data_IF_324784988281
#
_entry.id   IF_324784988281
#
_cell.length_a   1.000
_cell.length_b   1.000
_cell.length_c   1.000
_cell.angle_alpha   90.00
_cell.angle_beta   90.00
_cell.angle_gamma   90.00
#
_symmetry.space_group_name_H-M   'P 1'
#
loop_
_entity.id
_entity.type
_entity.pdbx_description
1 polymer ?
#
# COMPACT_ATOMS: atom_id res chain seq x y z
N UNK A 1 -26.59 -2.97 2.56
CA UNK A 1 -27.48 -2.58 3.70
C UNK A 1 -26.22 -2.81 4.66
N UNK A 2 -26.31 -4.29 5.35
CA UNK A 2 -25.06 -4.64 6.28
C UNK A 2 -24.03 -3.72 5.92
N UNK A 3 -23.25 -4.42 4.69
CA UNK A 3 -21.80 -4.10 4.33
C UNK A 3 -21.70 -2.33 4.21
N UNK A 4 -22.20 -1.75 3.83
CA UNK A 4 -21.98 -0.28 3.29
C UNK A 4 -22.19 0.16 4.86
N UNK A 5 -23.20 0.08 5.98
CA UNK A 5 -23.04 0.17 7.36
C UNK A 5 -21.60 0.24 8.00
N UNK A 6 -21.30 -1.08 7.81
CA UNK A 6 -20.02 -1.44 8.56
C UNK A 6 -18.78 -1.15 8.06
N UNK A 7 -18.75 -0.59 6.93
CA UNK A 7 -17.37 -0.12 5.73
C UNK A 7 -17.72 1.48 5.93
N UNK A 8 -18.54 2.30 6.46
CA UNK A 8 -19.08 3.82 6.70
C UNK A 8 -18.22 3.62 8.55
N UNK A 9 -18.64 3.06 9.06
CA UNK A 9 -18.35 2.83 10.97
C UNK A 9 -17.10 2.78 10.72
N UNK A 10 -16.11 1.83 9.88
CA UNK A 10 -14.64 1.36 9.76
C UNK A 10 -14.05 3.02 9.02
N UNK A 11 -14.56 3.62 8.63
CA UNK A 11 -14.10 4.76 7.65
C UNK A 11 -14.22 5.72 9.19
N UNK A 12 -15.50 6.09 9.59
CA UNK A 12 -15.35 6.65 10.14
C UNK A 12 -14.84 6.79 11.75
N UNK A 13 -14.11 5.80 12.30
CA UNK A 13 -13.10 5.19 13.53
C UNK A 13 -11.83 5.57 12.92
N UNK A 14 -11.68 5.30 11.49
CA UNK A 14 -10.29 5.45 10.96
C UNK A 14 -9.54 7.15 10.67
N UNK A 15 -10.64 8.14 11.06
CA UNK A 15 -10.58 9.35 11.51
C UNK A 15 -9.92 9.61 12.66
N UNK A 16 -10.07 8.86 13.75
CA UNK A 16 -9.34 9.33 14.63
C UNK A 16 -8.24 8.43 15.39
N UNK A 17 -7.44 6.91 14.21
CA UNK A 17 -6.54 6.18 14.72
C UNK A 17 -5.27 7.42 14.30
N UNK A 18 -4.24 7.58 14.37
CA UNK A 18 -2.72 8.40 14.24
C UNK A 18 -2.11 7.77 12.68
N UNK A 19 -1.95 6.54 12.92
CA UNK A 19 -1.74 5.11 11.89
C UNK A 19 -3.16 5.51 10.91
N UNK A 20 -4.27 5.70 10.84
CA UNK A 20 -5.07 5.79 9.35
C UNK A 20 -4.86 6.91 8.96
N UNK A 21 -4.83 8.31 9.32
CA UNK A 21 -4.48 9.30 9.22
C UNK A 21 -3.02 9.77 8.39
N UNK A 22 -2.01 8.79 8.92
CA UNK A 22 -0.71 8.87 8.21
C UNK A 22 -0.58 8.15 6.92
N UNK A 23 -1.65 6.64 6.94
CA UNK A 23 -1.82 6.16 5.68
C UNK A 23 -2.87 6.95 4.60
N UNK A 24 -3.54 7.72 5.12
CA UNK A 24 -4.46 8.21 4.09
C UNK A 24 -3.83 9.63 3.66
N UNK A 25 -2.68 9.94 3.63
CA UNK A 25 -2.11 10.88 3.02
C UNK A 25 -0.78 10.66 2.45
N UNK A 26 -0.12 9.47 3.01
CA UNK A 26 1.21 8.77 2.32
C UNK A 26 1.09 8.95 0.76
N UNK A 27 -0.26 8.33 0.30
CA UNK A 27 -0.52 7.78 -1.40
C UNK A 27 -0.52 9.19 -2.20
N UNK A 28 -0.76 10.32 -1.85
CA UNK A 28 -1.45 11.17 -1.91
C UNK A 28 0.08 12.01 -2.19
N UNK A 29 0.92 12.13 -1.08
CA UNK A 29 2.14 12.61 -1.00
C UNK A 29 3.76 12.33 -1.92
N UNK A 30 3.24 11.11 -2.18
CA UNK A 30 3.82 10.24 -2.55
C UNK A 30 3.83 10.22 -4.27
N UNK A 31 2.59 9.58 -4.58
CA UNK A 31 2.19 10.10 -6.24
C UNK A 31 1.12 11.34 -6.81
N UNK A 32 1.15 12.05 -6.46
CA UNK A 32 -0.22 13.30 -6.46
C UNK A 32 -1.15 12.96 -6.58
N UNK A 33 -2.40 13.75 -6.36
CA UNK A 33 -3.81 13.52 -6.42
C UNK A 33 -4.61 12.96 -7.65
N UNK A 34 -3.83 13.06 -8.56
CA UNK A 34 -4.15 12.83 -9.81
C UNK A 34 -3.94 11.32 -10.44
N UNK A 35 -3.08 10.62 -9.66
CA UNK A 35 -2.37 9.71 -10.32
C UNK A 35 -3.21 8.41 -9.19
N UNK A 36 -3.62 7.45 -10.26
CA UNK A 36 -4.52 6.02 -9.53
C UNK A 36 -4.24 5.62 -8.33
N UNK A 37 -3.16 5.47 -7.83
CA UNK A 37 -2.11 4.92 -6.50
C UNK A 37 -1.69 6.04 -5.54
N UNK A 38 -2.18 7.16 -6.31
CA UNK A 38 -2.38 8.78 -4.92
C UNK A 38 -3.59 8.72 -4.85
N UNK A 39 -5.03 8.51 -5.00
CA UNK A 39 -6.12 8.35 -4.77
C UNK A 39 -6.45 7.86 -3.31
N UNK A 40 -7.47 9.32 -2.48
CA UNK A 40 -7.33 8.65 -1.06
C UNK A 40 -8.66 7.36 -1.35
N UNK A 41 -8.05 6.31 -0.77
CA UNK A 41 -8.66 5.39 -0.26
C UNK A 41 -9.83 5.47 0.98
N UNK A 42 -9.04 6.35 1.89
CA UNK A 42 -9.60 6.48 3.46
C UNK A 42 -10.06 7.95 3.62
N UNK A 43 -11.08 8.23 4.44
CA UNK A 43 -11.45 9.76 4.05
C UNK A 43 -12.86 10.13 3.72
N UNK A 44 -13.15 11.85 4.08
CA UNK A 44 -14.23 11.95 3.75
C UNK A 44 -14.91 11.69 2.29
N UNK A 45 -13.88 11.85 1.45
CA UNK A 45 -14.15 11.45 -0.31
C UNK A 45 -14.53 9.85 -0.60
N UNK A 46 -13.82 9.05 0.67
CA UNK A 46 -14.51 7.11 0.67
C UNK A 46 -15.75 7.20 1.44
N UNK A 47 -15.65 8.03 2.19
CA UNK A 47 -17.52 8.40 3.18
C UNK A 47 -18.43 8.55 1.99
N UNK A 48 -18.39 9.91 1.46
CA UNK A 48 -19.22 10.30 0.13
C UNK A 48 -19.22 9.15 -0.87
N UNK A 49 -18.30 8.54 -1.22
CA UNK A 49 -18.48 7.48 -2.09
C UNK A 49 -19.30 6.36 -1.73
N UNK A 50 -18.79 5.76 -0.69
CA UNK A 50 -19.67 4.69 -0.02
C UNK A 50 -21.40 4.97 0.50
N UNK A 51 -21.31 6.19 0.80
CA UNK A 51 -22.72 6.95 0.88
C UNK A 51 -23.73 7.34 -0.42
N UNK A 52 -23.11 7.69 -1.53
CA UNK A 52 -23.92 7.04 -2.45
C UNK A 52 -23.83 5.55 -3.40
N UNK A 53 -23.38 5.15 -3.09
CA UNK A 53 -23.09 3.59 -3.83
C UNK A 53 -24.26 2.75 -3.53
N UNK A 54 -25.16 2.30 -4.68
CA UNK A 54 -26.12 1.52 -4.85
C UNK A 54 -25.88 0.48 -5.56
N UNK A 55 -26.50 -0.33 -5.56
CA UNK A 55 -26.73 -1.88 -5.95
C UNK A 55 -26.29 -1.89 -7.79
N UNK A 56 -26.99 -1.05 -8.25
CA UNK A 56 -26.53 -0.71 -9.98
C UNK A 56 -25.45 -0.04 -10.30
N UNK A 57 -25.04 0.60 -9.34
CA UNK A 57 -23.53 1.41 -9.69
C UNK A 57 -22.42 0.16 -9.29
N UNK A 58 -22.85 -0.90 -8.34
CA UNK A 58 -22.08 -1.70 -8.51
C UNK A 58 -21.71 -2.92 -9.01
N UNK A 59 -23.05 -3.40 -9.44
CA UNK A 59 -23.14 -3.65 -10.52
C UNK A 59 -22.48 -3.50 -12.17
N UNK A 60 -22.70 -2.17 -12.08
CA UNK A 60 -21.99 -1.28 -13.25
C UNK A 60 -20.26 -1.59 -13.31
N UNK A 61 -19.93 -1.51 -11.91
CA UNK A 61 -18.60 -1.48 -12.04
C UNK A 61 -17.67 -3.43 -12.11
N UNK A 62 -18.76 -4.23 -11.55
CA UNK A 62 -18.50 -5.86 -11.68
C UNK A 62 -18.30 -5.56 -13.11
N UNK A 63 -19.14 -5.52 -14.00
CA UNK A 63 -19.53 -5.70 -15.22
C UNK A 63 -18.06 -5.26 -16.07
N UNK A 64 -17.44 -4.05 -15.61
CA UNK A 64 -16.47 -3.31 -16.42
C UNK A 64 -15.45 -4.10 -15.14
N UNK A 65 -15.08 -4.69 -14.27
CA UNK A 65 -14.32 -5.43 -13.63
C UNK A 65 -13.73 -6.29 -14.44
N UNK A 66 -14.65 -7.48 -14.43
CA UNK A 66 -14.71 -8.67 -14.68
C UNK A 66 -14.85 -8.91 -16.37
N UNK A 67 -14.05 -8.75 -17.07
CA UNK A 67 -13.28 -8.30 -18.39
C UNK A 67 -12.67 -9.90 -18.82
N UNK A 68 -13.45 -10.73 -19.60
CA UNK A 68 -12.65 -11.67 -19.87
C UNK A 68 -10.88 -11.68 -20.55
N UNK A 69 -11.04 -10.44 -21.34
CA UNK A 69 -9.80 -10.03 -21.69
C UNK A 69 -8.35 -10.13 -20.73
N UNK A 70 -9.26 -9.82 -19.52
CA UNK A 70 -7.80 -9.47 -18.17
C UNK A 70 -7.80 -10.64 -17.47
N UNK A 71 -8.58 -11.82 -17.98
CA UNK A 71 -8.53 -12.86 -17.22
C UNK A 71 -7.57 -13.72 -16.95
N UNK A 72 -6.57 -13.96 -15.94
CA UNK A 72 -5.64 -15.64 -15.94
C UNK A 72 -6.57 -16.30 -15.32
N UNK A 73 -6.44 -18.01 -15.28
CA UNK A 73 -6.78 -18.43 -15.05
C UNK A 73 -5.09 -19.05 -14.65
N UNK A 74 -5.08 -19.40 -13.62
CA UNK A 74 -3.48 -20.26 -12.72
C UNK A 74 -4.19 -21.33 -11.92
N UNK A 75 -4.10 -22.63 -12.33
CA UNK A 75 -4.16 -23.66 -12.26
C UNK A 75 -3.06 -24.66 -11.71
N UNK A 76 -2.79 -25.52 -9.95
CA UNK A 76 -2.29 -26.52 -9.80
C UNK A 76 -3.00 -27.65 -9.01
N UNK A 77 -2.69 -28.74 -9.36
CA UNK A 77 -2.94 -29.75 -8.69
C UNK A 77 -2.91 -31.49 -9.41
N UNK A 78 -3.44 -32.06 -9.44
CA UNK A 78 -3.49 -33.46 -10.48
C UNK A 78 -4.80 -33.10 -11.18
N UNK A 79 -4.32 -32.28 -12.01
CA UNK A 79 -5.40 -32.37 -13.63
C UNK A 79 -4.20 -32.17 -14.78
N UNK A 80 -5.14 -32.57 -15.91
CA UNK A 80 -4.97 -32.82 -17.09
C UNK A 80 -4.48 -31.06 -17.55
N UNK A 81 -4.02 -30.41 -18.85
CA UNK A 81 -4.11 -29.54 -19.46
C UNK A 81 -5.90 -29.65 -20.29
N UNK A 82 -5.54 -30.61 -20.90
CA UNK A 82 -6.80 -31.02 -21.47
C UNK A 82 -8.39 -30.78 -20.78
N UNK A 83 -8.59 -31.37 -19.80
CA UNK A 83 -9.53 -31.71 -18.87
C UNK A 83 -9.52 -30.04 -18.16
N UNK A 84 -8.69 -29.13 -17.57
CA UNK A 84 -8.91 -28.02 -17.15
C UNK A 84 -9.40 -27.16 -18.35
N UNK A 85 -9.08 -27.07 -19.42
CA UNK A 85 -9.29 -26.54 -20.65
C UNK A 85 -10.67 -27.06 -20.60
N UNK A 86 -11.11 -28.10 -21.23
CA UNK A 86 -12.63 -28.47 -21.51
C UNK A 86 -13.51 -27.60 -19.91
N UNK A 87 -12.56 -28.02 -18.91
CA UNK A 87 -13.86 -27.67 -17.91
C UNK A 87 -14.30 -26.61 -18.09
N UNK A 88 -13.16 -25.24 -17.94
CA UNK A 88 -12.63 -23.81 -17.84
C UNK A 88 -13.52 -23.08 -19.64
N UNK A 89 -13.44 -23.91 -20.72
CA UNK A 89 -14.85 -23.52 -21.91
C UNK A 89 -16.14 -23.88 -21.61
N UNK A 90 -16.77 -25.21 -21.03
CA UNK A 90 -17.91 -25.34 -20.63
C UNK A 90 -18.83 -24.28 -19.28
N UNK A 91 -17.99 -23.85 -18.75
CA UNK A 91 -18.01 -22.80 -17.57
C UNK A 91 -18.12 -21.19 -17.88
N UNK A 92 -17.41 -21.07 -18.87
CA UNK A 92 -16.76 -19.57 -19.31
C UNK A 92 -16.48 -19.23 -20.81
N UNK A 93 -17.15 -19.98 -21.83
CA UNK A 93 -16.80 -20.17 -22.87
C UNK A 93 -17.85 -19.23 -23.32
N UNK A 94 -19.05 -19.02 -22.91
CA UNK A 94 -19.92 -17.59 -23.14
C UNK A 94 -19.74 -16.47 -22.79
N UNK A 95 -18.76 -16.35 -22.11
CA UNK A 95 -18.64 -14.95 -21.03
C UNK A 95 -17.97 -13.72 -22.36
N UNK A 96 -18.96 -13.31 -22.98
CA UNK A 96 -18.16 -12.19 -24.11
C UNK A 96 -17.79 -10.89 -23.53
N UNK A 97 -16.66 -10.16 -23.60
CA UNK A 97 -15.49 -9.44 -23.43
C UNK A 97 -16.87 -8.31 -23.29
N UNK A 98 -16.79 -7.58 -22.83
CA UNK A 98 -17.43 -5.99 -22.40
C UNK A 98 -16.00 -5.32 -23.37
N UNK A 99 -16.24 -3.52 -23.09
CA UNK A 99 -15.99 -2.45 -23.70
C UNK A 99 -14.39 -2.49 -22.81
N UNK A 100 -13.04 -2.51 -23.97
CA UNK A 100 -11.84 -2.51 -23.13
C UNK A 100 -11.81 -0.58 -22.87
N UNK A 101 -11.71 -0.92 -21.50
CA UNK A 101 -11.33 0.00 -20.91
C UNK A 101 -10.23 0.19 -20.22
N UNK A 102 -9.00 0.61 -21.11
CA UNK A 102 -8.01 0.94 -20.70
C UNK A 102 -7.69 1.58 -19.66
N UNK A 103 -7.50 0.89 -18.46
CA UNK A 103 -6.92 1.33 -16.94
C UNK A 103 -5.93 0.85 -16.60
N UNK A 104 -4.47 0.85 -17.48
CA UNK A 104 -3.52 0.68 -17.29
C UNK A 104 -2.63 1.93 -17.63
N UNK A 105 -3.28 2.85 -17.99
CA UNK A 105 -2.20 4.56 -17.56
C UNK A 105 -2.09 4.83 -16.87
N UNK A 106 -0.73 4.39 -16.14
CA UNK A 106 0.23 4.31 -15.04
C UNK A 106 1.11 5.42 -15.65
N UNK A 107 1.38 6.75 -15.43
CA UNK A 107 1.66 7.83 -15.62
C UNK A 107 3.77 7.70 -14.35
N UNK A 108 4.79 7.71 -14.77
CA UNK A 108 5.56 7.62 -13.95
C UNK A 108 5.63 9.27 -13.49
N UNK A 109 6.10 9.13 -12.06
CA UNK A 109 6.26 9.90 -10.77
C UNK A 109 7.60 10.51 -11.19
N UNK A 110 8.27 11.78 -10.88
CA UNK A 110 9.36 12.25 -10.56
C UNK A 110 9.18 12.19 -9.06
N UNK A 111 10.94 11.76 -8.47
CA UNK A 111 11.30 11.73 -7.46
C UNK A 111 11.38 12.85 -6.66
N UNK A 112 11.31 13.29 -5.12
CA UNK A 112 11.37 14.81 -4.88
C UNK A 112 12.96 14.79 -4.84
N UNK A 113 13.17 15.90 -5.17
CA UNK A 113 15.01 16.28 -4.95
C UNK A 113 15.63 16.38 -3.57
N UNK A 114 14.58 16.57 -2.84
CA UNK A 114 15.00 17.08 -1.45
C UNK A 114 13.60 15.78 -0.07
N UNK A 115 14.23 15.40 0.81
CA UNK A 115 13.47 14.96 2.01
C UNK A 115 12.63 15.77 2.67
N UNK A 116 11.34 15.54 2.38
CA UNK A 116 10.17 16.28 2.90
C UNK A 116 9.78 15.72 4.33
N UNK A 117 9.22 17.02 5.43
CA UNK A 117 8.38 16.37 6.30
C UNK A 117 7.20 16.84 5.95
N UNK A 118 6.00 16.26 6.64
CA UNK A 118 4.49 16.38 6.68
C UNK A 118 4.01 16.37 8.38
N UNK A 119 4.26 16.94 9.00
CA UNK A 119 3.22 17.26 10.57
C UNK A 119 1.52 17.04 10.50
N UNK A 120 1.47 16.51 10.77
CA UNK A 120 -0.10 16.06 11.33
C UNK A 120 -0.52 16.34 12.74
N UNK A 121 -0.70 17.05 13.41
CA UNK A 121 -1.14 17.75 14.75
C UNK A 121 -2.49 16.27 15.46
N UNK A 122 -2.36 15.72 16.24
CA UNK A 122 -3.33 14.70 16.85
C UNK A 122 -3.36 15.06 18.03
N UNK A 123 -3.61 15.96 18.97
CA UNK A 123 -3.75 15.87 20.34
C UNK A 123 -4.00 15.24 20.96
N UNK A 124 -3.35 14.96 22.23
CA UNK A 124 -3.47 13.71 22.85
C UNK A 124 -3.22 12.58 22.51
N UNK A 125 -2.74 12.32 21.72
CA UNK A 125 -2.29 10.85 21.01
C UNK A 125 -0.82 10.36 22.02
N UNK A 126 -1.38 9.06 22.46
CA UNK A 126 -0.23 8.45 23.35
C UNK A 126 1.09 8.63 22.37
N UNK A 127 1.03 8.10 21.18
CA UNK A 127 1.80 7.51 20.18
C UNK A 127 2.19 8.40 18.94
N UNK A 128 3.20 8.81 18.19
CA UNK A 128 3.33 9.03 17.14
C UNK A 128 3.37 8.58 16.23
N UNK A 129 2.57 8.70 15.15
CA UNK A 129 3.06 7.44 14.42
C UNK A 129 3.93 8.10 12.91
N UNK A 130 5.12 7.53 12.40
CA UNK A 130 6.00 8.00 11.44
C UNK A 130 5.33 6.80 10.60
N UNK A 131 5.21 7.77 9.47
CA UNK A 131 5.46 6.64 8.03
C UNK A 131 6.45 7.54 6.96
N UNK A 132 7.20 6.97 6.85
CA UNK A 132 7.96 7.62 5.89
C UNK A 132 8.33 6.15 4.72
N UNK A 133 8.50 6.77 3.05
CA UNK A 133 8.11 6.67 2.76
C UNK A 133 8.36 6.75 0.63
N UNK A 134 8.98 6.08 -0.25
CA UNK A 134 9.41 6.83 -1.31
C UNK A 134 8.99 5.64 -2.45
N UNK A 135 9.59 6.12 -3.83
CA UNK A 135 8.80 5.48 -4.73
C UNK A 135 9.93 4.52 -5.25
N UNK A 136 9.58 3.25 -5.53
CA UNK A 136 10.91 2.37 -5.99
C UNK A 136 10.23 1.70 -7.49
N UNK A 137 11.28 1.37 -8.17
CA UNK A 137 10.82 1.33 -9.33
C UNK A 137 9.23 -0.11 -9.49
N UNK A 138 8.56 -0.55 -10.89
CA UNK A 138 7.98 -1.61 -10.55
C UNK A 138 8.04 -2.89 -10.33
N UNK A 139 7.32 -3.54 -9.37
CA UNK A 139 7.37 -5.11 -8.86
C UNK A 139 7.85 -6.32 -10.57
N UNK A 140 8.68 -7.27 -9.83
CA UNK A 140 9.14 -8.19 -11.22
C UNK A 140 10.05 -7.66 -12.07
N UNK A 141 10.61 -6.78 -11.71
CA UNK A 141 11.89 -6.36 -12.40
C UNK A 141 12.86 -6.87 -11.86
N UNK A 142 14.14 -6.79 -13.09
CA UNK A 142 15.67 -8.17 -12.62
C UNK A 142 16.17 -7.69 -11.21
N UNK A 143 15.86 -6.42 -10.58
CA UNK A 143 16.17 -6.26 -9.65
C UNK A 143 15.53 -6.31 -7.97
N UNK A 144 14.33 -7.48 -8.49
CA UNK A 144 13.36 -7.57 -7.52
C UNK A 144 13.89 -8.39 -6.35
N UNK A 145 14.91 -8.94 -6.48
CA UNK A 145 15.43 -10.07 -5.30
C UNK A 145 16.47 -8.91 -4.51
N UNK A 146 17.41 -8.24 -5.22
CA UNK A 146 17.85 -7.03 -4.31
C UNK A 146 17.25 -5.90 -3.30
N UNK A 147 16.22 -5.68 -3.45
CA UNK A 147 14.75 -4.87 -3.47
C UNK A 147 14.49 -5.49 -2.09
N UNK A 148 14.27 -7.32 -2.50
CA UNK A 148 13.88 -7.55 -1.10
C UNK A 148 14.29 -8.03 -0.60
N UNK A 149 15.91 -7.93 -0.62
CA UNK A 149 17.15 -8.39 0.19
C UNK A 149 17.20 -7.07 1.64
N UNK A 150 17.74 -5.72 0.43
CA UNK A 150 17.78 -4.96 1.61
C UNK A 150 16.62 -4.46 2.24
N UNK A 151 15.57 -4.96 2.01
CA UNK A 151 14.24 -4.85 2.14
C UNK A 151 14.10 -5.22 4.04
N UNK A 152 14.58 -6.75 3.69
CA UNK A 152 14.60 -7.77 4.71
C UNK A 152 15.26 -7.32 6.01
N UNK A 153 16.55 -7.04 5.51
CA UNK A 153 18.26 -6.40 5.69
C UNK A 153 17.39 -5.02 6.96
N UNK A 154 17.23 -3.76 6.15
CA UNK A 154 16.99 -2.61 6.71
C UNK A 154 15.62 -2.48 7.85
N UNK A 155 14.19 -3.20 7.47
CA UNK A 155 12.79 -3.08 8.53
C UNK A 155 12.10 -4.04 7.88
N UNK A 156 12.50 -5.29 6.88
CA UNK A 156 11.68 -6.09 6.57
C UNK A 156 11.02 -7.06 7.44
N UNK A 157 12.30 -7.58 8.48
CA UNK A 157 12.23 -8.28 9.56
C UNK A 157 12.28 -8.40 11.16
N UNK A 158 11.56 -9.08 12.12
CA UNK A 158 12.15 -8.72 13.15
C UNK A 158 13.55 -8.08 13.47
N UNK A 159 14.59 -8.94 13.17
CA UNK A 159 15.82 -8.55 13.22
C UNK A 159 16.52 -7.77 12.61
N UNK A 160 15.79 -7.05 11.92
CA UNK A 160 16.17 -5.96 10.84
C UNK A 160 16.81 -4.21 11.99
N UNK A 161 17.43 -3.76 11.23
CA UNK A 161 18.22 -2.88 11.78
C UNK A 161 17.46 -1.47 12.26
N UNK A 162 16.10 -1.30 11.45
CA UNK A 162 15.72 -0.51 11.97
C UNK A 162 14.76 -1.08 13.37
N UNK A 163 14.19 -2.04 13.49
CA UNK A 163 13.44 -2.66 14.47
C UNK A 163 14.42 -2.88 15.81
N UNK A 164 15.75 -3.80 15.15
CA UNK A 164 16.40 -3.63 16.41
C UNK A 164 16.77 -2.40 17.18
N UNK A 165 17.18 -1.32 16.19
CA UNK A 165 17.47 0.16 17.38
C UNK A 165 16.28 0.15 17.70
N UNK A 166 15.38 0.60 17.30
CA UNK A 166 13.86 1.43 17.58
C UNK A 166 13.60 1.14 19.16
N UNK A 167 13.47 -0.33 18.59
CA UNK A 167 12.51 -1.27 19.76
C UNK A 167 13.55 -2.05 20.95
N UNK A 168 14.40 -2.72 19.98
CA UNK A 168 15.33 -3.38 21.45
C UNK A 168 16.20 -2.86 21.95
N UNK A 169 17.20 -1.82 21.09
CA UNK A 169 18.10 -1.17 22.27
C UNK A 169 17.50 0.42 22.92
N UNK A 170 16.62 1.08 21.81
CA UNK A 170 16.18 2.25 22.87
C UNK A 170 14.79 2.14 23.33
N UNK A 171 14.27 1.12 22.77
CA UNK A 171 12.66 1.01 23.27
C UNK A 171 11.70 2.35 23.42
N UNK A 172 12.04 2.89 22.25
CA UNK A 172 10.70 3.93 22.08
C UNK A 172 9.44 3.35 21.38
N UNK A 173 9.88 2.44 20.54
CA UNK A 173 8.52 1.49 19.57
C UNK A 173 8.60 0.19 19.88
N UNK A 174 7.00 -0.70 19.71
CA UNK A 174 6.76 -1.57 20.27
C UNK A 174 7.21 -2.61 18.81
N UNK A 175 7.75 -1.65 17.81
CA UNK A 175 7.84 -2.55 16.70
C UNK A 175 8.47 -1.75 15.33
N UNK A 176 9.37 -1.35 14.29
CA UNK A 176 9.44 -1.10 13.27
C UNK A 176 8.99 -1.88 11.99
N UNK A 177 8.37 -1.36 11.18
CA UNK A 177 8.67 -2.35 9.85
C UNK A 177 8.60 -1.44 8.42
N UNK A 178 9.76 -2.03 7.25
CA UNK A 178 9.38 -1.23 6.24
C UNK A 178 8.70 -2.85 5.15
N UNK A 179 8.10 -2.03 4.37
CA UNK A 179 6.76 -2.40 3.44
C UNK A 179 7.30 -2.06 1.98
N UNK A 180 7.32 -3.18 1.32
CA UNK A 180 7.12 -2.87 -0.42
C UNK A 180 5.85 -3.25 -0.73
N UNK A 181 5.11 -2.51 -1.29
CA UNK A 181 4.05 -2.49 -2.49
C UNK A 181 4.77 -3.15 -3.26
N UNK A 182 3.31 -3.74 -4.07
CA UNK A 182 3.30 -4.80 -5.08
C UNK A 182 2.38 -3.83 -5.87
N UNK A 183 2.89 -3.37 -7.35
CA UNK A 183 2.62 -2.65 -8.37
C UNK A 183 2.82 -2.80 -9.79
N UNK A 184 2.43 -2.49 -10.61
CA UNK A 184 2.80 -2.68 -11.85
C UNK A 184 3.41 -1.41 -12.24
N UNK A 185 3.09 -0.03 -12.37
CA UNK A 185 3.73 0.96 -12.00
C UNK A 185 4.65 1.59 -10.67
N UNK A 186 5.26 2.53 -10.58
CA UNK A 186 6.14 2.87 -9.07
C UNK A 186 5.77 2.48 -8.05
N UNK A 187 5.76 1.33 -7.56
CA UNK A 187 5.70 1.05 -6.06
C UNK A 187 6.18 2.16 -4.68
N UNK A 188 5.26 2.00 -3.69
CA UNK A 188 5.54 2.66 -2.30
C UNK A 188 6.82 1.57 -1.51
N UNK A 189 7.85 1.89 -0.91
CA UNK A 189 8.71 1.64 0.00
C UNK A 189 8.16 2.18 1.46
N UNK A 190 7.38 1.71 2.30
CA UNK A 190 6.94 2.47 3.44
C UNK A 190 7.93 1.62 4.65
N UNK A 191 8.26 2.63 5.29
CA UNK A 191 8.92 2.75 6.80
C UNK A 191 7.27 2.62 7.91
N UNK A 192 6.98 1.90 8.67
CA UNK A 192 5.87 2.29 9.76
C UNK A 192 6.61 2.01 11.01
N UNK A 193 6.38 3.16 11.87
CA UNK A 193 7.34 3.57 13.23
C UNK A 193 5.76 4.08 14.49
N UNK A 194 5.30 3.43 14.71
CA UNK A 194 4.78 3.92 16.44
C UNK A 194 5.68 4.49 17.30
N UNK A 195 5.90 5.32 17.41
CA UNK A 195 6.80 5.88 18.23
C UNK A 195 6.11 6.43 19.66
N UNK A 196 6.81 6.47 20.67
CA UNK A 196 6.87 6.95 21.89
C UNK A 196 6.76 8.74 21.35
N UNK A 197 5.86 9.47 22.33
CA UNK A 197 5.47 10.95 21.33
C UNK A 197 6.74 11.91 21.91
N UNK A 198 7.29 12.00 22.72
CA UNK A 198 8.55 12.82 23.25
C UNK A 198 9.46 12.29 22.67
N UNK A 199 9.99 11.03 21.35
CA UNK A 199 10.63 10.59 20.89
C UNK A 199 10.25 10.32 19.58
N UNK A 200 9.65 11.27 18.77
CA UNK A 200 9.57 11.49 17.61
C UNK A 200 10.34 11.80 16.63
N UNK A 201 11.46 13.11 17.34
CA UNK A 201 12.31 13.88 16.35
C UNK A 201 13.17 12.98 16.45
N UNK A 202 13.69 12.08 17.73
CA UNK A 202 14.99 10.97 17.79
C UNK A 202 14.59 10.11 16.70
N UNK A 203 13.38 9.55 16.62
CA UNK A 203 13.12 8.51 16.04
C UNK A 203 13.23 8.73 14.47
N UNK A 204 12.62 9.60 14.03
CA UNK A 204 13.12 9.96 12.84
C UNK A 204 14.53 10.48 11.95
N UNK A 205 15.62 10.53 13.33
CA UNK A 205 16.94 11.21 13.42
C UNK A 205 17.49 9.74 13.41
N UNK A 206 16.91 8.63 13.93
CA UNK A 206 17.78 7.36 13.91
C UNK A 206 17.04 6.75 12.37
N UNK A 207 15.87 6.60 12.39
CA UNK A 207 15.72 5.80 11.22
C UNK A 207 16.54 6.20 9.51
N UNK A 208 16.47 7.81 9.75
CA UNK A 208 17.75 8.06 8.70
C UNK A 208 18.95 8.06 8.53
N UNK A 209 19.39 7.87 9.89
CA UNK A 209 21.02 7.68 10.12
C UNK A 209 20.80 6.00 9.77
N UNK A 210 20.10 5.01 10.33
CA UNK A 210 20.39 3.69 9.85
C UNK A 210 20.21 2.96 8.20
N UNK A 211 19.67 4.43 7.45
CA UNK A 211 19.54 4.15 5.96
C UNK A 211 21.03 4.74 5.44
N UNK A 212 21.43 5.91 5.86
CA UNK A 212 22.49 6.50 5.38
C UNK A 212 23.60 5.48 6.30
N UNK A 213 24.01 4.86 7.07
CA UNK A 213 24.82 4.07 7.70
C UNK A 213 24.94 2.68 6.49
N UNK A 214 23.42 2.20 6.05
CA UNK A 214 23.22 0.80 5.34
C UNK A 214 23.80 1.06 3.99
N UNK A 215 23.82 2.59 3.64
CA UNK A 215 23.96 2.98 2.36
C UNK A 215 25.74 3.06 2.06
N UNK A 216 26.47 3.31 3.33
CA UNK A 216 27.68 3.68 3.30
C UNK A 216 28.30 2.64 3.78
N UNK A 217 28.39 1.93 3.73
CA UNK A 217 28.79 0.15 4.17
C UNK A 217 28.42 -0.63 2.97
N UNK A 218 28.28 -0.60 1.71
CA UNK A 218 27.79 -1.16 1.02
C UNK A 218 28.99 -0.87 -0.37
#
# INVERSE_FOLDING_TARGET
ARIKNQTLAALKRAEFQPGSIAFRNIGNLLYGEDHPYGKLRIGSGAIQAIESIDSKKLSNIHKLALNPNHVTFTVAGDITLDEIVSLLESKFGKWTSGSDTDLKNLPNVALPEKRKVYLINKPNAEQSYIVAGQLLPPSATSEEFKIDYMNYAIGGSFTSRLNMNLREDKSWSYGVRTRLGDAKGQRSMLVTAPVQTDKTSESITEIVNEYDAYLSSS
#
